data_IF_066243795791
#
_entry.id   IF_066243795791
#
_cell.length_a   1.000
_cell.length_b   1.000
_cell.length_c   1.000
_cell.angle_alpha   90.00
_cell.angle_beta   90.00
_cell.angle_gamma   90.00
#
_symmetry.space_group_name_H-M   'P 1'
#
loop_
_entity.id
_entity.type
_entity.pdbx_description
1 polymer ?
#
# COMPACT_ATOMS: atom_id res chain seq x y z
N UNK A 1 27.12 1.72 -65.22
CA UNK A 1 26.39 3.34 -65.14
C UNK A 1 26.66 3.98 -63.64
N UNK A 2 27.67 4.70 -63.56
CA UNK A 2 27.73 5.35 -62.11
C UNK A 2 26.39 6.34 -61.75
N UNK A 3 26.18 5.71 -60.46
CA UNK A 3 26.16 7.13 -59.26
C UNK A 3 26.14 6.79 -58.08
N UNK A 4 27.11 7.50 -56.89
CA UNK A 4 26.60 6.82 -55.46
C UNK A 4 25.97 8.17 -54.88
N UNK A 5 25.14 8.17 -53.69
CA UNK A 5 25.08 9.17 -52.89
C UNK A 5 25.19 8.96 -51.69
N UNK A 6 26.19 10.11 -51.27
CA UNK A 6 26.86 10.16 -49.92
C UNK A 6 25.95 11.51 -49.24
N UNK A 7 25.42 11.79 -48.03
CA UNK A 7 25.68 12.69 -46.94
C UNK A 7 25.27 12.24 -45.69
N UNK A 8 25.63 12.41 -44.65
CA UNK A 8 25.74 13.52 -43.30
C UNK A 8 24.12 13.55 -42.87
N UNK A 9 24.10 13.05 -41.49
CA UNK A 9 24.22 13.84 -40.16
C UNK A 9 25.11 13.70 -39.01
N UNK A 10 25.92 13.90 -38.15
CA UNK A 10 26.51 13.96 -37.20
C UNK A 10 26.37 15.31 -36.54
N UNK A 11 25.48 14.45 -35.28
CA UNK A 11 24.36 16.03 -34.84
C UNK A 11 25.94 15.92 -33.37
N UNK A 12 26.71 17.37 -33.39
CA UNK A 12 26.75 17.14 -31.71
C UNK A 12 26.53 18.24 -31.27
N UNK A 13 25.82 17.22 -29.77
CA UNK A 13 25.70 18.28 -28.79
C UNK A 13 26.70 18.74 -27.73
N UNK A 14 27.04 20.17 -27.76
CA UNK A 14 26.95 20.74 -27.05
C UNK A 14 26.42 21.04 -26.05
N UNK A 15 27.06 20.55 -24.90
CA UNK A 15 26.08 20.93 -23.37
C UNK A 15 27.19 22.23 -22.96
N UNK A 16 26.19 23.35 -22.90
CA UNK A 16 27.07 24.28 -21.69
C UNK A 16 26.05 24.18 -20.76
N UNK A 17 27.30 23.57 -19.58
CA UNK A 17 26.99 23.87 -18.13
C UNK A 17 27.00 25.06 -17.70
N UNK A 18 25.86 26.30 -17.23
CA UNK A 18 25.60 27.47 -16.93
C UNK A 18 25.75 27.15 -15.59
N UNK A 19 26.96 27.11 -14.76
CA UNK A 19 26.87 27.46 -13.33
C UNK A 19 25.99 28.87 -13.25
N UNK A 20 25.58 28.71 -12.09
CA UNK A 20 24.86 29.88 -11.63
C UNK A 20 25.61 30.35 -10.48
N UNK A 21 25.98 31.09 -10.06
CA UNK A 21 26.05 31.59 -8.48
C UNK A 21 25.56 31.64 -7.55
N UNK A 22 24.82 30.92 -6.52
CA UNK A 22 24.18 31.18 -5.27
C UNK A 22 24.65 32.41 -4.73
N UNK A 23 23.28 33.61 -4.49
CA UNK A 23 23.30 34.82 -3.80
C UNK A 23 23.10 34.33 -2.46
N UNK A 24 23.92 34.37 -1.27
CA UNK A 24 23.79 34.52 0.22
C UNK A 24 22.91 35.33 0.75
N UNK A 25 21.67 34.90 0.83
CA UNK A 25 20.67 35.58 2.04
C UNK A 25 20.73 35.95 2.90
N UNK A 26 21.15 37.33 3.57
CA UNK A 26 21.61 37.54 4.50
C UNK A 26 20.32 37.37 5.70
N UNK A 27 19.67 36.21 6.42
CA UNK A 27 18.40 36.25 7.33
C UNK A 27 18.99 37.03 8.25
N UNK A 28 18.18 38.20 8.31
CA UNK A 28 18.08 39.19 9.27
C UNK A 28 17.18 38.67 10.01
N UNK A 29 17.53 38.09 11.83
CA UNK A 29 16.76 37.84 13.08
C UNK A 29 16.01 38.87 13.57
N UNK A 30 14.86 38.91 13.41
CA UNK A 30 14.06 39.92 14.12
C UNK A 30 13.20 39.13 15.37
N UNK A 31 14.29 39.83 16.00
CA UNK A 31 13.87 39.66 17.49
C UNK A 31 12.74 40.43 18.09
N UNK A 32 11.20 40.03 17.89
CA UNK A 32 9.94 40.45 17.97
C UNK A 32 9.78 39.87 19.85
N UNK A 33 9.50 41.08 20.99
CA UNK A 33 9.49 40.70 22.47
C UNK A 33 8.21 39.88 22.19
N UNK A 34 8.48 39.42 23.22
CA UNK A 34 7.55 38.43 24.54
C UNK A 34 6.84 39.80 25.27
N UNK A 35 5.55 39.66 25.00
CA UNK A 35 4.66 40.38 26.24
C UNK A 35 3.75 39.32 26.40
N UNK A 36 4.23 39.08 27.58
CA UNK A 36 2.97 38.17 28.83
C UNK A 36 1.72 39.05 28.44
N UNK A 37 0.74 38.19 28.77
CA UNK A 37 -0.42 39.12 29.01
C UNK A 37 -1.29 37.98 29.63
N UNK A 38 -0.78 37.73 30.96
CA UNK A 38 -1.36 37.42 32.47
C UNK A 38 -2.96 37.78 32.09
N UNK A 39 -3.92 37.09 32.39
CA UNK A 39 -5.28 37.05 33.05
C UNK A 39 -6.61 35.95 32.27
N UNK A 40 -6.57 35.22 33.06
CA UNK A 40 -7.59 35.11 34.20
C UNK A 40 -9.20 34.84 33.75
N UNK A 41 -9.76 34.06 34.25
CA UNK A 41 -11.29 33.57 34.31
C UNK A 41 -11.85 32.86 33.18
N UNK A 42 -12.39 31.64 33.02
CA UNK A 42 -13.40 31.31 33.78
C UNK A 42 -13.18 30.02 33.65
N UNK A 43 -13.78 28.78 34.96
CA UNK A 43 -14.09 27.92 34.89
C UNK A 43 -15.45 27.39 34.67
N UNK A 44 -15.55 26.64 33.36
CA UNK A 44 -16.83 25.87 32.89
C UNK A 44 -16.63 24.53 33.16
N UNK A 45 -16.73 23.91 34.47
CA UNK A 45 -17.04 22.80 34.19
C UNK A 45 -18.51 22.01 33.25
N UNK A 46 -17.93 21.46 32.17
CA UNK A 46 -19.02 21.19 31.65
C UNK A 46 -18.82 19.48 31.74
N UNK A 47 -19.83 18.92 32.10
CA UNK A 47 -20.35 17.65 32.54
C UNK A 47 -20.57 16.75 31.53
N UNK A 48 -19.16 16.66 30.63
CA UNK A 48 -19.23 15.36 29.67
C UNK A 48 -19.71 14.07 30.28
N UNK A 49 -20.70 13.51 30.05
CA UNK A 49 -21.12 12.29 30.09
C UNK A 49 -20.35 11.80 29.14
N UNK A 50 -19.08 11.00 29.59
CA UNK A 50 -18.19 10.07 28.61
C UNK A 50 -19.07 9.08 27.64
N UNK A 51 -20.27 8.54 27.06
CA UNK A 51 -20.15 7.41 25.97
C UNK A 51 -18.73 7.28 25.36
N UNK A 52 -17.71 6.71 26.07
CA UNK A 52 -17.20 6.03 25.07
C UNK A 52 -17.49 4.97 24.14
N UNK A 53 -17.99 5.24 23.24
CA UNK A 53 -18.31 4.32 22.20
C UNK A 53 -16.99 3.71 21.59
N UNK A 54 -16.88 2.48 22.34
CA UNK A 54 -15.83 1.47 21.47
C UNK A 54 -15.98 1.57 20.10
N UNK A 55 -15.78 2.45 19.40
CA UNK A 55 -15.64 2.44 17.71
C UNK A 55 -14.48 1.42 17.69
N UNK A 56 -14.84 -0.44 17.03
CA UNK A 56 -13.37 -0.73 17.08
C UNK A 56 -12.76 -0.23 16.11
N UNK A 57 -11.84 0.60 16.08
CA UNK A 57 -10.69 1.16 15.15
C UNK A 57 -10.58 -0.04 14.40
N UNK A 58 -9.82 -0.39 13.50
CA UNK A 58 -9.71 -1.60 12.78
C UNK A 58 -8.18 -2.35 13.14
N UNK A 59 -7.97 -2.17 14.85
CA UNK A 59 -6.89 -3.00 15.21
C UNK A 59 -7.12 -4.32 15.21
N UNK A 60 -7.43 -5.12 14.11
CA UNK A 60 -7.08 -6.59 13.85
C UNK A 60 -5.82 -6.57 14.68
N UNK A 61 -5.50 -7.08 15.80
CA UNK A 61 -4.27 -7.70 16.03
C UNK A 61 -4.04 -9.87 15.46
N UNK A 62 -3.74 -9.31 14.14
CA UNK A 62 -3.36 -10.27 13.63
C UNK A 62 -1.83 -10.64 13.65
N UNK A 63 -1.49 -11.19 14.91
CA UNK A 63 -0.70 -12.43 15.31
C UNK A 63 -0.71 -13.27 14.87
N UNK A 64 -0.22 -13.72 13.03
CA UNK A 64 -0.44 -14.64 12.70
C UNK A 64 0.91 -16.08 13.75
N UNK A 65 0.18 -16.54 13.97
CA UNK A 65 1.29 -17.37 14.70
C UNK A 65 1.36 -18.58 14.06
N UNK A 66 2.95 -18.73 13.63
CA UNK A 66 3.44 -19.18 12.59
C UNK A 66 2.85 -20.58 12.30
N UNK A 67 2.41 -21.16 10.88
CA UNK A 67 2.42 -22.62 10.91
C UNK A 67 3.97 -22.95 10.59
N UNK A 68 3.86 -24.00 11.43
CA UNK A 68 5.92 -24.53 11.29
C UNK A 68 5.95 -25.40 9.86
N UNK A 69 6.58 -25.21 9.36
CA UNK A 69 7.14 -26.12 8.39
C UNK A 69 7.10 -27.21 9.04
N UNK A 70 6.81 -28.29 8.22
CA UNK A 70 6.85 -29.83 8.36
C UNK A 70 7.86 -30.20 6.83
N UNK A 71 9.18 -30.42 7.17
CA UNK A 71 9.76 -30.68 6.31
C UNK A 71 9.70 -32.59 6.33
N UNK A 72 9.23 -32.93 5.32
CA UNK A 72 9.34 -34.51 4.80
C UNK A 72 9.99 -34.40 3.31
N UNK A 73 11.33 -35.09 3.62
CA UNK A 73 12.05 -35.60 2.32
C UNK A 73 11.49 -36.84 1.99
N UNK A 74 11.18 -37.22 1.08
CA UNK A 74 10.71 -38.74 0.42
C UNK A 74 10.73 -38.83 -0.96
N UNK A 75 12.18 -39.06 -1.00
CA UNK A 75 12.34 -40.05 -2.69
C UNK A 75 11.57 -41.03 -2.61
N UNK A 76 10.45 -41.16 -3.22
CA UNK A 76 10.06 -42.87 -4.07
C UNK A 76 9.58 -42.42 -5.62
N UNK A 77 9.83 -43.16 -6.57
CA UNK A 77 9.47 -43.44 -8.02
C UNK A 77 8.34 -43.56 -8.83
N UNK A 78 8.32 -43.65 -9.90
CA UNK A 78 7.40 -43.63 -10.90
C UNK A 78 6.40 -44.46 -10.58
N UNK A 79 5.32 -44.60 -11.20
CA UNK A 79 4.73 -45.45 -11.92
C UNK A 79 3.18 -45.38 -11.82
N UNK A 80 3.00 -45.23 -13.09
CA UNK A 80 1.31 -44.90 -13.02
C UNK A 80 0.12 -45.70 -12.74
N UNK A 81 -1.18 -45.16 -12.42
CA UNK A 81 -2.71 -46.05 -12.64
C UNK A 81 -3.66 -44.84 -12.88
N UNK A 82 -4.37 -44.93 -14.40
CA UNK A 82 -5.72 -44.45 -14.38
C UNK A 82 -6.54 -45.19 -13.49
N UNK A 83 -7.39 -44.36 -12.33
CA UNK A 83 -8.59 -44.97 -11.62
C UNK A 83 -9.50 -43.99 -11.26
N UNK A 84 -10.46 -43.94 -12.40
CA UNK A 84 -11.48 -43.43 -11.64
C UNK A 84 -12.52 -44.07 -10.27
N UNK A 85 -12.78 -43.53 -9.59
CA UNK A 85 -14.11 -43.57 -8.49
C UNK A 85 -14.13 -42.49 -7.44
N UNK A 86 -15.25 -42.10 -7.13
CA UNK A 86 -15.41 -41.40 -5.98
C UNK A 86 -15.54 -41.88 -4.49
N UNK A 87 -15.56 -41.02 -3.94
CA UNK A 87 -15.93 -41.43 -2.26
C UNK A 87 -16.90 -40.18 -1.98
N UNK A 88 -18.35 -40.06 -1.51
CA UNK A 88 -19.19 -39.05 -0.71
C UNK A 88 -19.70 -39.26 1.03
N UNK A 89 -18.52 -38.16 1.38
CA UNK A 89 -18.41 -38.49 2.92
C UNK A 89 -18.54 -36.84 3.85
N UNK A 90 -19.79 -36.70 3.93
CA UNK A 90 -20.79 -35.45 4.53
C UNK A 90 -20.16 -35.15 5.49
N UNK A 91 -19.81 -33.74 6.03
CA UNK A 91 -20.00 -32.93 7.02
C UNK A 91 -21.23 -31.72 6.59
N UNK A 92 -21.81 -32.01 6.76
CA UNK A 92 -23.26 -31.23 6.59
C UNK A 92 -23.67 -29.89 8.28
N UNK A 93 -22.43 -29.50 8.47
CA UNK A 93 -22.29 -28.14 8.89
C UNK A 93 -23.69 -26.85 8.78
N UNK A 94 -24.57 -26.78 8.91
CA UNK A 94 -25.58 -26.22 8.35
C UNK A 94 -25.03 -24.95 9.07
N UNK A 95 -24.74 -23.82 8.74
CA UNK A 95 -24.48 -22.15 8.77
C UNK A 95 -25.20 -22.06 7.75
N UNK A 96 -26.59 -21.38 7.71
CA UNK A 96 -27.33 -20.44 7.37
C UNK A 96 -26.56 -19.23 6.91
N UNK A 97 -25.87 -18.88 5.70
CA UNK A 97 -25.54 -18.19 4.68
C UNK A 97 -26.93 -17.36 4.44
N UNK A 98 -27.90 -16.58 5.29
CA UNK A 98 -28.64 -15.63 5.07
C UNK A 98 -27.66 -14.59 4.25
N UNK A 99 -27.74 -15.03 2.92
CA UNK A 99 -28.73 -14.02 1.60
C UNK A 99 -28.01 -12.26 1.71
N UNK A 100 -27.34 -12.06 0.91
CA UNK A 100 -27.29 -11.31 -0.17
C UNK A 100 -26.14 -11.78 -0.80
N UNK A 101 -25.78 -12.33 -2.78
CA UNK A 101 -25.07 -12.56 -3.38
C UNK A 101 -24.00 -11.34 -3.26
N UNK A 102 -23.17 -11.31 -2.15
CA UNK A 102 -22.61 -10.55 -2.01
C UNK A 102 -20.98 -10.81 -3.17
N UNK A 103 -21.20 -10.42 -4.38
CA UNK A 103 -20.51 -11.04 -5.03
C UNK A 103 -18.45 -10.89 -4.58
N UNK A 104 -18.54 -12.44 -4.91
CA UNK A 104 -17.16 -12.60 -4.11
C UNK A 104 -15.93 -11.65 -4.15
N UNK A 105 -15.48 -11.26 -3.11
CA UNK A 105 -14.12 -10.48 -2.22
C UNK A 105 -13.33 -11.38 -3.20
N UNK A 106 -12.39 -10.79 -4.04
CA UNK A 106 -11.07 -11.57 -4.24
C UNK A 106 -10.12 -11.65 -3.19
N UNK A 107 -10.42 -12.59 -2.68
CA UNK A 107 -9.34 -13.27 -1.44
C UNK A 107 -7.70 -13.63 -2.28
N UNK A 108 -7.92 -13.94 -3.43
CA UNK A 108 -6.49 -14.56 -4.08
C UNK A 108 -5.62 -12.79 -4.02
N UNK A 109 -6.25 -11.18 -3.98
CA UNK A 109 -5.38 -10.16 -4.22
C UNK A 109 -4.83 -10.68 -2.56
N UNK A 110 -5.24 -10.99 -2.14
CA UNK A 110 -4.92 -10.41 -0.04
C UNK A 110 -3.43 -11.40 0.14
N UNK A 111 -2.85 -12.32 -0.44
CA UNK A 111 -2.06 -13.25 -0.37
C UNK A 111 -1.13 -12.52 -0.42
N UNK A 112 0.07 -12.16 0.14
CA UNK A 112 1.56 -11.90 -0.24
C UNK A 112 2.34 -12.56 -0.30
N UNK A 113 2.16 -14.20 -0.73
CA UNK A 113 3.09 -14.85 -0.68
C UNK A 113 3.67 -14.94 -1.95
N UNK A 114 5.03 -14.84 -1.90
CA UNK A 114 5.62 -15.96 -3.27
C UNK A 114 5.25 -16.30 -4.36
N UNK A 115 4.48 -17.33 -3.95
CA UNK A 115 4.17 -18.19 -4.69
C UNK A 115 2.20 -18.18 -4.97
N UNK A 116 2.00 -16.89 -4.99
CA UNK A 116 0.66 -16.29 -5.04
C UNK A 116 1.03 -15.73 -6.75
N UNK A 117 1.08 -16.06 -7.49
CA UNK A 117 2.06 -16.10 -8.98
C UNK A 117 0.67 -15.17 -9.93
N UNK A 118 -0.68 -14.70 -9.24
CA UNK A 118 -1.18 -14.44 -10.23
C UNK A 118 -0.62 -12.98 -10.89
N UNK A 119 0.63 -12.42 -10.58
CA UNK A 119 0.91 -11.72 -11.18
C UNK A 119 1.84 -11.81 -12.25
N UNK A 120 1.76 -11.96 -13.75
CA UNK A 120 2.52 -12.33 -14.60
C UNK A 120 3.87 -11.43 -14.55
N UNK A 121 4.74 -12.68 -14.96
CA UNK A 121 6.15 -12.63 -14.87
C UNK A 121 6.94 -11.82 -15.59
N UNK A 122 6.65 -10.67 -16.25
CA UNK A 122 7.03 -9.25 -17.43
C UNK A 122 7.12 -8.22 -16.84
N UNK A 123 7.01 -7.54 -16.20
CA UNK A 123 6.62 -5.90 -15.74
C UNK A 123 7.27 -5.95 -14.46
N UNK A 124 8.84 -5.58 -14.36
CA UNK A 124 9.34 -5.70 -13.16
C UNK A 124 8.65 -4.59 -11.98
N UNK A 125 9.34 -4.72 -10.57
CA UNK A 125 9.04 -3.98 -9.38
C UNK A 125 8.37 -3.00 -9.26
N UNK A 126 7.46 -2.50 -9.93
CA UNK A 126 6.50 -2.00 -9.14
C UNK A 126 5.25 -2.43 -9.19
N UNK A 127 4.55 -3.40 -9.83
CA UNK A 127 3.42 -4.17 -9.35
C UNK A 127 3.72 -5.57 -8.67
N UNK A 128 3.65 -4.95 -7.34
CA UNK A 128 3.82 -5.39 -5.43
C UNK A 128 2.41 -6.15 -5.98
N UNK A 129 1.83 -7.31 -5.24
CA UNK A 129 0.92 -7.85 -4.96
C UNK A 129 -0.69 -6.89 -4.79
N UNK A 130 -1.06 -6.04 -6.22
CA UNK A 130 -2.02 -5.77 -5.34
C UNK A 130 -3.59 -6.34 -4.56
N UNK A 131 -4.16 -5.96 -3.58
CA UNK A 131 -4.61 -6.21 -2.43
C UNK A 131 -4.47 -6.81 -1.29
N UNK A 132 -2.98 -6.80 -0.97
CA UNK A 132 -2.20 -7.62 -0.31
C UNK A 132 -1.58 -6.59 0.57
N UNK A 133 -1.88 -6.97 2.37
CA UNK A 133 -0.80 -5.87 3.21
C UNK A 133 0.65 -5.60 2.66
N UNK A 134 0.55 -4.38 1.90
CA UNK A 134 2.43 -4.21 1.82
C UNK A 134 3.06 -3.82 3.34
N UNK A 135 2.68 -3.30 3.98
CA UNK A 135 3.35 -3.05 5.35
C UNK A 135 3.36 -4.66 5.87
N UNK A 136 2.97 -6.06 5.50
CA UNK A 136 3.32 -7.34 6.33
C UNK A 136 4.98 -7.54 5.52
N UNK A 137 5.17 -6.73 4.84
CA UNK A 137 6.60 -7.75 4.18
C UNK A 137 7.59 -6.09 3.95
N UNK A 138 7.42 -4.92 3.90
CA UNK A 138 8.15 -3.47 3.88
C UNK A 138 7.71 -2.85 5.06
N UNK A 139 8.55 -3.50 6.03
CA UNK A 139 8.42 -3.01 7.87
C UNK A 139 9.81 -3.75 8.13
N UNK A 140 10.81 -2.46 9.40
CA UNK A 140 11.47 -2.64 9.61
C UNK A 140 11.81 -4.20 9.92
N UNK A 141 13.19 -4.82 9.22
CA UNK A 141 13.52 -6.16 9.58
C UNK A 141 12.83 -7.30 8.91
N UNK A 142 11.44 -6.69 7.70
CA UNK A 142 10.91 -7.49 6.96
C UNK A 142 10.94 -8.24 5.91
N UNK A 143 10.93 -8.71 5.36
CA UNK A 143 11.60 -9.10 3.92
C UNK A 143 11.85 -8.25 2.88
N UNK A 144 10.76 -7.46 3.10
CA UNK A 144 10.81 -6.30 1.63
C UNK A 144 11.93 -5.16 2.13
N UNK A 145 12.49 -5.26 3.75
CA UNK A 145 13.84 -3.96 3.79
C UNK A 145 14.78 -4.63 3.42
N UNK A 146 14.89 -6.25 3.13
CA UNK A 146 16.28 -6.74 2.84
C UNK A 146 16.30 -6.29 1.63
N UNK A 147 17.05 -5.53 1.01
CA UNK A 147 17.17 -5.36 -0.74
C UNK A 147 17.00 -6.52 -1.28
N UNK A 148 17.12 -6.39 -2.57
CA UNK A 148 17.57 -7.69 -3.42
C UNK A 148 18.97 -7.33 -3.66
N UNK A 149 19.65 -8.92 -2.62
CA UNK A 149 21.14 -9.27 -2.84
C UNK A 149 21.55 -9.07 -4.43
N UNK A 150 21.38 -7.84 -5.14
CA UNK A 150 21.44 -8.03 -7.21
C UNK A 150 22.29 -9.32 -7.38
N UNK A 151 22.32 -9.69 -8.34
CA UNK A 151 23.30 -10.85 -9.17
C UNK A 151 24.89 -10.14 -8.95
N UNK A 152 25.90 -11.25 -8.56
CA UNK A 152 26.93 -11.00 -8.77
C UNK A 152 27.43 -10.21 -10.35
N UNK A 153 27.42 -8.89 -10.08
CA UNK A 153 27.95 -8.13 -11.21
C UNK A 153 26.93 -7.12 -11.73
N UNK A 154 25.68 -7.20 -11.42
CA UNK A 154 24.96 -5.73 -11.57
C UNK A 154 25.10 -4.64 -10.41
N UNK A 155 25.42 -3.79 -10.84
CA UNK A 155 26.00 -2.66 -9.88
C UNK A 155 24.65 -1.38 -9.23
N UNK A 156 23.70 -2.18 -9.06
CA UNK A 156 21.80 -1.56 -8.18
C UNK A 156 21.72 -2.36 -7.39
N UNK A 157 22.51 -2.51 -6.16
CA UNK A 157 21.45 -2.59 -5.35
C UNK A 157 20.23 -1.45 -4.73
N UNK A 158 19.63 -2.77 -4.97
CA UNK A 158 17.99 -2.07 -4.71
C UNK A 158 17.80 -1.93 -3.07
N UNK A 159 17.88 -0.61 -2.59
CA UNK A 159 18.00 -0.44 -0.97
C UNK A 159 16.47 -0.88 -0.51
N UNK A 160 16.54 -2.07 -0.05
CA UNK A 160 15.12 -2.72 0.20
C UNK A 160 14.06 -1.39 1.46
N UNK A 161 12.94 -0.96 1.00
CA UNK A 161 12.08 0.03 1.01
C UNK A 161 10.99 -0.71 2.54
N UNK A 162 11.24 0.69 3.47
CA UNK A 162 10.39 0.50 4.89
C UNK A 162 9.30 1.71 4.31
N UNK A 163 7.61 1.17 4.49
CA UNK A 163 6.73 1.97 4.48
C UNK A 163 6.36 2.53 6.02
N UNK A 164 5.59 3.70 5.75
CA UNK A 164 5.06 4.17 6.79
C UNK A 164 3.29 3.91 6.61
N UNK A 165 2.67 3.88 5.67
CA UNK A 165 1.60 4.12 4.95
C UNK A 165 1.77 3.19 3.10
N UNK A 166 0.29 2.49 3.43
CA UNK A 166 0.69 1.88 1.89
C UNK A 166 -0.62 1.16 1.65
N UNK A 167 -1.37 1.01 0.61
CA UNK A 167 -2.17 0.05 0.32
C UNK A 167 -2.54 0.10 -1.29
N UNK A 168 -3.71 -0.72 -1.67
CA UNK A 168 -4.26 -0.96 -3.24
C UNK A 168 -5.49 -0.47 -3.18
N UNK A 169 -5.97 0.27 -4.22
CA UNK A 169 -7.25 0.69 -4.97
C UNK A 169 -8.19 0.39 -6.07
N UNK A 170 -9.09 -0.20 -5.94
CA UNK A 170 -9.56 -1.15 -7.06
C UNK A 170 -10.67 -0.05 -7.45
N UNK A 171 -11.09 -0.51 -8.86
CA UNK A 171 -12.39 -0.19 -9.36
C UNK A 171 -13.84 -0.76 -8.70
N UNK A 172 -13.63 -1.84 -8.30
CA UNK A 172 -15.10 -2.21 -7.31
C UNK A 172 -14.89 -2.54 -5.92
N UNK A 173 -15.57 -3.15 -5.40
CA UNK A 173 -15.22 -3.23 -4.09
C UNK A 173 -15.04 -4.86 -3.94
N UNK A 174 -15.06 -5.63 -4.70
CA UNK A 174 -14.52 -7.04 -5.40
C UNK A 174 -13.05 -7.45 -5.16
N UNK A 175 -12.14 -5.72 -5.60
CA UNK A 175 -11.44 -6.08 -5.98
C UNK A 175 -10.62 -6.58 -7.60
N UNK A 176 -11.29 -6.79 -8.39
CA UNK A 176 -11.60 -7.32 -9.64
C UNK A 176 -10.37 -6.68 -10.53
N UNK A 177 -10.34 -5.14 -10.36
CA UNK A 177 -9.23 -4.47 -11.52
C UNK A 177 -8.43 -3.11 -10.26
N UNK A 178 -7.61 -2.88 -10.92
CA UNK A 178 -6.82 -2.25 -9.93
C UNK A 178 -7.36 -0.71 -11.12
N UNK A 179 -7.23 0.36 -9.82
CA UNK A 179 -7.22 1.62 -10.38
C UNK A 179 -6.20 2.05 -10.24
N UNK A 180 -5.26 2.76 -11.46
CA UNK A 180 -4.62 3.76 -11.48
C UNK A 180 -4.90 4.87 -11.47
N UNK A 181 -3.59 5.87 -11.12
CA UNK A 181 -4.01 7.23 -11.24
C UNK A 181 -5.13 7.98 -10.61
N UNK A 182 -5.26 7.35 -9.94
CA UNK A 182 -6.27 7.86 -8.15
C UNK A 182 -5.17 8.64 -7.32
N UNK A 183 -5.44 10.09 -6.80
CA UNK A 183 -4.64 10.08 -5.93
C UNK A 183 -5.63 9.82 -4.30
N UNK A 184 -4.17 9.62 -3.61
CA UNK A 184 -4.71 9.40 -2.23
C UNK A 184 -4.13 10.85 -1.13
N UNK A 185 -4.96 11.61 -0.70
CA UNK A 185 -4.63 12.58 0.05
C UNK A 185 -4.58 11.65 1.39
N UNK A 186 -3.42 11.69 2.48
CA UNK A 186 -3.12 11.62 3.98
C UNK A 186 -3.04 12.92 5.10
N UNK A 187 -3.76 13.12 5.53
CA UNK A 187 -3.64 14.18 6.60
C UNK A 187 -3.29 13.02 8.01
N UNK A 188 -2.87 13.73 8.63
CA UNK A 188 -1.72 13.13 9.61
C UNK A 188 -2.37 13.59 11.09
N UNK A 189 -2.58 13.46 12.32
CA UNK A 189 -2.56 13.66 13.23
C UNK A 189 -2.14 15.28 14.18
N UNK A 190 -1.16 15.72 13.14
CA UNK A 190 -0.01 16.64 13.34
C UNK A 190 -0.52 17.42 12.49
N UNK A 191 -1.32 17.64 11.36
CA UNK A 191 -2.09 18.53 10.15
C UNK A 191 -0.69 18.20 8.75
N UNK A 192 -0.18 17.28 8.99
CA UNK A 192 0.37 17.48 7.84
C UNK A 192 -0.31 16.42 6.58
N UNK A 193 0.21 17.32 5.75
CA UNK A 193 -0.67 16.65 4.54
C UNK A 193 0.07 15.68 2.88
N UNK A 194 0.43 14.47 3.13
CA UNK A 194 0.87 13.55 1.95
C UNK A 194 0.33 13.01 1.33
N UNK A 195 0.30 13.66 -0.30
CA UNK A 195 -0.34 13.56 -1.50
C UNK A 195 0.35 12.24 -2.35
N UNK A 196 -0.20 11.29 -2.80
CA UNK A 196 -0.06 9.76 -3.56
C UNK A 196 -0.82 10.05 -4.74
N UNK A 197 -0.28 8.92 -5.52
CA UNK A 197 -0.81 8.76 -6.76
C UNK A 197 -0.34 7.04 -6.72
N UNK A 198 -1.64 6.26 -7.13
CA UNK A 198 -2.03 4.63 -7.55
C UNK A 198 -0.72 4.41 -8.37
N UNK A 199 0.02 3.68 -8.73
CA UNK A 199 0.37 3.31 -9.98
C UNK A 199 -0.87 2.28 -10.74
N UNK A 200 -0.18 1.42 -11.75
CA UNK A 200 -1.05 1.07 -12.54
C UNK A 200 -1.30 -0.40 -12.14
N UNK A 201 -0.95 -0.93 -10.87
CA UNK A 201 -1.14 -1.83 -10.57
C UNK A 201 -2.30 -1.74 -9.26
N UNK A 202 -2.29 -0.15 -9.48
CA UNK A 202 -3.57 0.69 -8.25
C UNK A 202 -2.61 0.58 -6.73
N UNK A 203 -1.53 0.29 -6.63
CA UNK A 203 -0.53 0.81 -5.52
C UNK A 203 -0.18 1.88 -5.40
N UNK A 204 -0.27 1.99 -3.80
CA UNK A 204 0.40 3.19 -3.18
C UNK A 204 1.06 3.28 -2.00
N UNK A 205 2.11 3.96 -1.71
CA UNK A 205 2.66 3.86 -0.34
C UNK A 205 3.86 5.54 -0.31
N UNK A 206 4.20 5.25 0.90
CA UNK A 206 4.89 6.49 1.46
C UNK A 206 5.87 5.47 2.26
N UNK A 207 7.03 6.35 2.53
CA UNK A 207 8.44 6.52 3.44
C UNK A 207 8.12 7.79 4.54
N UNK A 208 7.37 8.44 4.07
CA UNK A 208 7.29 9.81 4.78
C UNK A 208 6.81 9.55 5.94
N UNK A 209 7.47 9.70 7.11
CA UNK A 209 6.59 9.77 8.63
C UNK A 209 5.56 9.98 8.54
N UNK A 210 4.39 9.80 8.97
CA UNK A 210 2.75 9.57 9.59
C UNK A 210 2.65 9.56 11.08
N UNK A 211 1.72 10.46 11.43
CA UNK A 211 1.14 10.32 13.21
C UNK A 211 -0.06 10.12 12.59
N UNK A 212 -0.05 8.74 13.79
CA UNK A 212 -1.53 8.45 13.39
C UNK A 212 -3.02 8.58 14.65
N UNK A 213 -3.75 8.73 14.67
CA UNK A 213 -4.73 8.65 13.84
C UNK A 213 -4.47 9.30 12.15
N UNK A 214 -4.19 9.21 11.03
CA UNK A 214 -4.84 9.66 9.78
C UNK A 214 -6.07 9.89 9.25
N UNK A 215 -6.48 10.89 8.72
CA UNK A 215 -7.75 10.94 7.64
C UNK A 215 -7.01 11.01 6.28
N UNK A 216 -8.44 10.02 5.72
CA UNK A 216 -7.45 9.80 4.06
C UNK A 216 -8.78 10.19 2.54
N UNK A 217 -8.26 10.52 1.75
CA UNK A 217 -9.61 11.22 0.98
C UNK A 217 -8.99 10.18 -0.48
N UNK A 218 -9.69 9.57 -0.83
CA UNK A 218 -9.04 9.34 -2.62
C UNK A 218 -10.14 9.46 -3.55
N UNK A 219 -9.14 10.35 -4.72
CA UNK A 219 -10.04 11.57 -5.73
C UNK A 219 -9.43 11.08 -6.36
N UNK A 220 -10.09 10.98 -7.88
CA UNK A 220 -10.01 10.72 -9.51
C UNK A 220 -11.32 11.34 -10.12
N UNK A 221 -10.33 12.40 -10.90
CA UNK A 221 -11.10 13.48 -11.63
C UNK A 221 -12.37 14.51 -11.02
N UNK A 222 -13.41 14.27 -11.06
CA UNK A 222 -14.37 14.98 -10.42
C UNK A 222 -14.97 14.58 -8.90
N UNK A 223 -14.59 13.01 -8.64
CA UNK A 223 -15.06 12.21 -7.65
C UNK A 223 -14.32 11.87 -6.55
N UNK A 224 -14.77 12.24 -5.68
CA UNK A 224 -14.11 11.99 -4.51
C UNK A 224 -14.36 11.50 -3.35
N UNK A 225 -14.02 10.21 -2.39
CA UNK A 225 -14.68 9.23 -1.62
C UNK A 225 -13.54 9.87 0.28
N UNK A 226 -14.24 10.24 0.48
CA UNK A 226 -13.97 10.46 2.21
C UNK A 226 -13.66 9.42 3.21
N UNK A 227 -12.95 8.84 3.60
CA UNK A 227 -12.98 8.11 5.10
C UNK A 227 -13.97 8.82 6.71
N UNK A 228 -14.87 7.72 7.04
CA UNK A 228 -15.84 8.38 7.74
C UNK A 228 -14.97 8.03 8.97
N UNK A 229 -14.17 7.51 9.03
CA UNK A 229 -13.24 7.22 10.45
C UNK A 229 -11.73 7.27 10.46
N UNK A 230 -11.15 8.51 10.78
CA UNK A 230 -9.76 8.17 10.87
C UNK A 230 -8.71 7.07 11.18
N UNK A 231 -7.66 6.54 10.58
CA UNK A 231 -7.28 5.35 10.37
C UNK A 231 -5.94 5.39 11.33
N UNK A 232 -6.14 3.81 12.14
CA UNK A 232 -4.90 3.89 13.20
C UNK A 232 -3.44 3.55 13.34
N UNK A 233 -3.47 3.32 11.67
CA UNK A 233 -1.66 2.78 11.57
C UNK A 233 -2.06 2.72 9.59
N UNK A 234 -0.62 2.87 9.03
CA UNK A 234 -0.47 2.62 7.94
C UNK A 234 -0.60 1.81 6.74
N UNK A 235 -1.47 0.43 7.29
CA UNK A 235 -1.60 -0.56 6.37
C UNK A 235 -3.73 -0.72 5.68
N UNK A 236 -3.51 -0.06 4.97
CA UNK A 236 -4.98 0.51 4.56
C UNK A 236 -5.72 -1.12 4.25
N UNK A 237 -4.87 -1.94 3.39
CA UNK A 237 -5.56 -2.88 3.17
C UNK A 237 -5.31 -4.05 4.30
N UNK A 238 -4.88 -3.74 5.39
CA UNK A 238 -5.91 -4.68 6.77
C UNK A 238 -7.08 -4.27 7.31
N UNK A 239 -7.30 -3.02 7.12
CA UNK A 239 -9.03 -2.63 7.23
C UNK A 239 -9.61 -3.00 5.86
N UNK A 240 -9.52 -2.70 4.92
CA UNK A 240 -10.05 -2.69 3.62
C UNK A 240 -9.37 -4.56 3.02
N UNK A 241 -9.12 -5.37 3.87
CA UNK A 241 -9.49 -6.77 3.44
C UNK A 241 -10.86 -6.98 2.73
N UNK A 242 -11.46 -8.23 2.35
CA UNK A 242 -12.58 -9.15 1.86
C UNK A 242 -13.32 -9.09 3.27
N UNK A 243 -12.74 -9.90 4.66
CA UNK A 243 -13.09 -10.04 5.70
C UNK A 243 -12.68 -8.66 6.83
N UNK A 244 -12.30 -7.80 6.04
CA UNK A 244 -11.73 -6.24 6.91
C UNK A 244 -12.93 -5.64 7.50
N UNK A 245 -12.45 -4.49 8.38
CA UNK A 245 -13.44 -4.29 9.49
C UNK A 245 -14.15 -2.65 8.05
N UNK A 246 -14.03 -2.63 7.19
CA UNK A 246 -14.38 -1.66 5.86
C UNK A 246 -15.23 -2.56 5.16
N UNK A 247 -15.40 -3.88 5.45
CA UNK A 247 -16.44 -4.56 4.38
C UNK A 247 -16.34 -4.70 2.90
N UNK A 248 -14.80 -5.02 2.32
CA UNK A 248 -14.54 -4.43 1.39
C UNK A 248 -13.38 -4.27 1.00
N UNK A 249 -13.04 -4.08 -0.68
CA UNK A 249 -11.50 -3.70 -1.20
C UNK A 249 -11.69 -2.32 -1.04
N UNK A 250 -10.48 -0.91 -1.10
CA UNK A 250 -10.43 0.09 -1.16
C UNK A 250 -11.03 0.22 -2.67
N UNK A 251 -11.39 1.17 -3.09
CA UNK A 251 -12.20 1.27 -4.30
C UNK A 251 -12.77 2.32 -4.83
N UNK A 252 -12.27 2.85 -6.24
CA UNK A 252 -12.59 4.16 -6.98
C UNK A 252 -12.88 3.50 -8.05
N UNK A 253 -14.65 3.97 -8.21
CA UNK A 253 -15.17 3.75 -9.75
C UNK A 253 -14.46 3.99 -10.98
#
# INVERSE_FOLDING_TARGET
MHLPFTFHVWMRIRMIHAFHPIKESKMTRNRRALLSTSGQNLRFFLLLVGITLAASACGSDSTDTGSGGTNDSGLTAMTGSTETGGDSGGTTGNTQETGTSAQACNTANEDASPDNRNHAEEEKEEAMYPGANCLACHTPGGPGAEGDEGEEGEEEEDEGRIFTAAGTIFRDLQGSAPAAGVTIEITDADGNVIQLTSNAAGNFFTEEPITFPASVVARKGDQEMIMSIPVPQGGCNTCHACSGAAGGKMFMP
#
